data_IF_412377841305
#
_entry.id   IF_412377841305
#
_cell.length_a   1.000
_cell.length_b   1.000
_cell.length_c   1.000
_cell.angle_alpha   90.00
_cell.angle_beta   90.00
_cell.angle_gamma   90.00
#
_symmetry.space_group_name_H-M   'P 1'
#
loop_
_entity.id
_entity.type
_entity.pdbx_description
1 polymer ?
#
# COMPACT_ATOMS: atom_id res chain seq x y z
N UNK A 1 -2.09 -18.81 32.79
CA UNK A 1 -0.87 -18.40 31.88
C UNK A 1 -0.98 -17.26 31.49
N UNK A 2 -0.59 -16.02 32.16
CA UNK A 2 -0.74 -14.83 32.31
C UNK A 2 0.35 -14.17 30.87
N UNK A 3 0.26 -14.30 29.72
CA UNK A 3 1.06 -13.48 28.61
C UNK A 3 1.95 -12.21 29.69
N UNK A 4 2.96 -12.20 29.79
CA UNK A 4 4.01 -11.05 30.35
C UNK A 4 3.39 -10.37 29.08
N UNK A 5 3.21 -8.56 30.20
CA UNK A 5 2.82 -7.47 29.29
C UNK A 5 4.01 -6.93 28.26
N UNK A 6 5.26 -7.50 28.54
CA UNK A 6 6.22 -7.44 27.57
C UNK A 6 6.31 -8.45 26.28
N UNK A 7 6.03 -9.40 26.58
CA UNK A 7 5.60 -10.28 25.42
C UNK A 7 4.26 -10.18 24.48
N UNK A 8 3.56 -9.84 24.54
CA UNK A 8 2.48 -9.12 24.58
C UNK A 8 2.55 -8.02 23.40
N UNK A 9 3.31 -6.51 23.92
CA UNK A 9 3.81 -5.96 22.91
C UNK A 9 4.34 -6.27 22.05
N UNK A 10 5.63 -7.25 22.08
CA UNK A 10 6.92 -7.62 21.02
C UNK A 10 5.74 -8.17 19.95
N UNK A 11 4.88 -9.12 20.21
CA UNK A 11 3.99 -10.09 19.15
C UNK A 11 3.46 -8.54 19.00
N UNK A 12 2.42 -7.58 19.38
CA UNK A 12 2.09 -7.00 18.80
C UNK A 12 2.76 -5.92 17.89
N UNK A 13 3.87 -6.07 18.10
CA UNK A 13 4.87 -4.97 16.73
C UNK A 13 4.84 -5.83 15.47
N UNK A 14 5.35 -6.71 15.56
CA UNK A 14 5.64 -7.72 14.45
C UNK A 14 4.34 -8.01 13.80
N UNK A 15 2.86 -8.31 14.75
CA UNK A 15 2.17 -8.75 13.85
C UNK A 15 1.87 -6.83 13.28
N UNK A 16 1.69 -5.83 13.41
CA UNK A 16 1.28 -4.95 13.25
C UNK A 16 2.33 -4.62 11.76
N UNK A 17 3.70 -5.26 12.16
CA UNK A 17 4.77 -5.23 10.61
C UNK A 17 4.28 -5.62 9.46
N UNK A 18 4.14 -6.77 10.04
CA UNK A 18 3.47 -7.73 8.77
C UNK A 18 1.94 -7.80 8.81
N UNK A 19 0.72 -7.08 8.77
CA UNK A 19 -0.29 -6.67 8.11
C UNK A 19 -0.11 -5.30 7.60
N UNK A 20 0.60 -4.39 8.18
CA UNK A 20 1.41 -3.39 7.41
C UNK A 20 1.66 -3.87 6.01
N UNK A 21 3.01 -4.34 5.72
CA UNK A 21 3.41 -5.00 4.71
C UNK A 21 2.49 -5.89 3.68
N UNK A 22 1.21 -7.23 4.39
CA UNK A 22 0.82 -7.37 3.72
C UNK A 22 -0.42 -6.55 2.85
N UNK A 23 -0.92 -5.24 3.16
CA UNK A 23 -2.14 -4.27 2.73
C UNK A 23 -0.88 -3.02 2.14
N UNK A 24 -0.01 -3.05 2.24
CA UNK A 24 -0.04 -2.21 1.15
C UNK A 24 0.58 -2.28 -0.18
N UNK A 25 1.01 -3.24 -0.67
CA UNK A 25 0.88 -3.88 -1.87
C UNK A 25 -0.26 -3.98 -3.28
N UNK A 26 -1.46 -4.29 -2.16
CA UNK A 26 -2.36 -4.97 -3.05
C UNK A 26 -3.05 -3.78 -3.86
N UNK A 27 -3.40 -2.77 -3.25
CA UNK A 27 -3.73 -1.81 -4.44
C UNK A 27 -2.83 -1.34 -5.49
N UNK A 28 -1.42 -2.03 -5.68
CA UNK A 28 -0.90 -1.38 -6.73
C UNK A 28 -0.81 -2.70 -7.50
N UNK A 29 -0.74 -3.90 -6.73
CA UNK A 29 -0.67 -5.40 -7.62
C UNK A 29 -1.92 -5.89 -8.39
N UNK A 30 -3.46 -5.32 -7.60
CA UNK A 30 -4.65 -5.75 -7.79
C UNK A 30 -4.93 -5.14 -9.44
N UNK A 31 -3.83 -4.09 -9.93
CA UNK A 31 -4.83 -3.31 -10.98
C UNK A 31 -4.15 -3.97 -12.40
N UNK A 32 -2.88 -4.51 -12.39
CA UNK A 32 -2.23 -5.03 -13.33
C UNK A 32 -2.62 -6.08 -14.02
N UNK A 33 -3.29 -7.40 -13.33
CA UNK A 33 -3.92 -8.36 -14.14
C UNK A 33 -5.88 -7.70 -14.88
N UNK A 34 -5.78 -6.69 -14.37
CA UNK A 34 -7.63 -6.43 -14.56
C UNK A 34 -7.40 -5.01 -15.41
N UNK A 35 -5.84 -5.16 -15.68
CA UNK A 35 -6.31 -3.94 -17.01
C UNK A 35 -6.99 -3.79 -18.22
N UNK A 36 -6.97 -4.74 -18.46
CA UNK A 36 -7.71 -5.09 -19.88
C UNK A 36 -9.36 -4.63 -19.80
N UNK A 37 -9.55 -5.20 -18.42
CA UNK A 37 -11.48 -5.29 -18.10
C UNK A 37 -11.47 -3.54 -17.96
N UNK A 38 -10.47 -2.99 -17.38
CA UNK A 38 -10.59 -1.50 -16.88
C UNK A 38 -10.49 -0.87 -17.94
N UNK A 39 -9.67 -1.01 -19.11
CA UNK A 39 -10.01 -0.59 -20.08
C UNK A 39 -10.96 -0.89 -21.18
N UNK A 40 -11.31 -1.60 -21.00
CA UNK A 40 -12.84 -2.32 -21.66
C UNK A 40 -14.06 -1.09 -21.31
N UNK A 41 -14.07 -1.28 -20.04
CA UNK A 41 -15.07 -1.04 -19.58
C UNK A 41 -15.48 0.97 -19.03
N UNK A 42 -13.70 1.42 -18.95
CA UNK A 42 -13.42 2.63 -18.95
C UNK A 42 -13.50 3.45 -20.30
N UNK A 43 -12.83 2.57 -21.25
CA UNK A 43 -12.64 3.26 -22.80
C UNK A 43 -11.35 3.74 -22.52
N UNK A 44 -10.08 3.42 -21.46
CA UNK A 44 -9.00 4.33 -21.38
C UNK A 44 -8.30 3.57 -22.63
N UNK A 45 -6.82 4.56 -23.01
CA UNK A 45 -5.96 4.56 -23.78
C UNK A 45 -5.39 4.04 -23.66
N UNK A 46 -4.26 3.07 -24.36
CA UNK A 46 -3.38 2.56 -24.14
C UNK A 46 -2.01 3.47 -23.01
N UNK A 47 -2.20 4.52 -23.29
CA UNK A 47 -1.12 5.41 -22.54
C UNK A 47 -1.81 5.82 -21.25
N UNK A 48 -3.14 6.15 -20.88
CA UNK A 48 -3.63 6.36 -19.77
C UNK A 48 -3.64 5.32 -19.13
N UNK A 49 -3.93 3.92 -19.59
CA UNK A 49 -3.31 3.10 -18.97
C UNK A 49 -2.18 2.31 -18.07
N UNK A 50 -1.10 3.16 -18.80
CA UNK A 50 0.42 3.27 -18.57
C UNK A 50 0.56 4.27 -17.46
N UNK A 51 -0.02 5.32 -17.26
CA UNK A 51 0.08 6.38 -16.62
C UNK A 51 -0.91 5.56 -15.05
N UNK A 52 -2.10 4.57 -14.89
CA UNK A 52 -2.18 4.58 -14.07
C UNK A 52 -1.42 3.88 -13.38
N UNK A 53 -0.75 2.91 -13.64
CA UNK A 53 0.55 2.14 -13.49
C UNK A 53 1.53 2.59 -12.91
N UNK A 54 2.40 3.87 -13.49
CA UNK A 54 3.31 3.71 -13.01
C UNK A 54 2.77 5.47 -12.46
N UNK A 55 2.11 6.24 -12.12
CA UNK A 55 1.66 6.92 -11.37
C UNK A 55 2.35 6.89 -10.01
N UNK A 56 1.77 5.86 -9.12
CA UNK A 56 2.24 5.42 -7.79
C UNK A 56 3.36 5.58 -7.33
N UNK A 57 3.94 4.78 -8.78
CA UNK A 57 5.78 4.66 -8.81
C UNK A 57 6.35 6.01 -8.53
N UNK A 58 6.22 6.57 -9.73
CA UNK A 58 6.61 8.12 -9.92
C UNK A 58 6.45 8.83 -8.12
N UNK A 59 5.30 8.61 -7.56
CA UNK A 59 4.85 9.63 -6.39
C UNK A 59 5.68 8.24 -5.28
N UNK A 60 6.53 7.45 -5.40
CA UNK A 60 7.25 7.03 -4.27
C UNK A 60 8.25 6.92 -4.62
N UNK A 61 8.89 7.80 -5.67
CA UNK A 61 10.62 7.93 -6.01
C UNK A 61 10.16 9.53 -5.20
N UNK A 62 9.24 10.11 -5.56
CA UNK A 62 8.95 11.86 -5.23
C UNK A 62 9.36 11.91 -3.58
N UNK A 63 8.12 10.79 -3.04
CA UNK A 63 8.13 11.17 -1.61
C UNK A 63 9.23 10.58 -1.15
N UNK A 64 10.05 9.45 -1.25
CA UNK A 64 11.03 8.91 -1.04
C UNK A 64 12.80 9.92 -1.00
N UNK A 65 12.26 10.94 -1.60
CA UNK A 65 13.22 12.05 -1.90
C UNK A 65 12.99 13.13 -0.61
N UNK A 66 11.61 13.04 -0.17
CA UNK A 66 11.34 14.14 0.86
C UNK A 66 10.79 13.26 2.35
N UNK A 67 11.39 11.89 2.79
CA UNK A 67 10.99 11.11 3.26
C UNK A 67 11.86 11.47 4.54
N UNK A 68 13.05 12.07 4.57
CA UNK A 68 13.52 13.06 5.59
C UNK A 68 13.14 14.36 6.23
N UNK A 69 12.33 15.09 5.44
CA UNK A 69 11.85 15.86 6.03
C UNK A 69 10.20 16.10 6.28
N UNK A 70 9.61 14.67 6.08
CA UNK A 70 8.12 14.35 5.95
C UNK A 70 8.28 13.82 7.63
N UNK A 71 9.03 13.08 7.54
CA UNK A 71 9.55 12.30 8.94
C UNK A 71 9.84 13.44 10.39
N UNK A 72 10.68 14.27 9.97
CA UNK A 72 10.73 15.05 10.79
C UNK A 72 9.39 16.54 11.30
N UNK A 73 8.63 16.29 10.21
CA UNK A 73 7.01 17.37 10.56
C UNK A 73 6.47 16.31 11.25
N UNK A 74 5.82 14.93 10.50
CA UNK A 74 5.07 14.23 10.98
C UNK A 74 4.95 13.64 12.13
N UNK A 75 6.46 12.91 12.12
CA UNK A 75 7.30 11.91 13.00
C UNK A 75 6.37 10.49 12.37
N UNK A 76 7.15 9.64 12.46
CA UNK A 76 6.77 8.42 12.17
C UNK A 76 5.50 7.78 12.24
N UNK A 77 4.62 7.83 13.46
CA UNK A 77 2.93 7.86 13.66
C UNK A 77 2.43 8.08 12.79
N UNK A 78 2.53 9.54 13.30
CA UNK A 78 1.18 10.57 12.60
C UNK A 78 1.58 10.19 11.09
N UNK A 79 2.75 10.10 10.26
CA UNK A 79 2.61 10.16 9.18
C UNK A 79 2.66 8.72 8.21
N UNK A 80 2.51 7.29 9.28
CA UNK A 80 2.19 6.36 8.95
C UNK A 80 0.44 6.20 9.20
N UNK A 81 -0.06 6.74 10.15
CA UNK A 81 -1.67 6.74 10.23
C UNK A 81 -1.98 7.73 8.98
N UNK A 82 -1.49 8.74 8.83
CA UNK A 82 -1.71 9.90 7.08
C UNK A 82 -1.80 8.96 6.37
N UNK A 83 -0.60 8.10 5.88
CA UNK A 83 -0.73 7.50 4.91
C UNK A 83 -1.64 6.31 5.13
N UNK A 84 -1.97 5.35 6.00
CA UNK A 84 -3.11 4.72 5.86
C UNK A 84 -4.45 5.20 5.72
N UNK A 85 -5.06 6.53 6.18
CA UNK A 85 -6.29 7.47 5.46
C UNK A 85 -6.20 7.63 4.69
N UNK A 86 -4.87 7.61 3.65
CA UNK A 86 -4.89 8.14 2.37
C UNK A 86 -5.20 7.08 1.55
N UNK A 87 -4.97 5.74 1.92
CA UNK A 87 -5.21 4.68 1.41
C UNK A 87 -6.54 3.82 1.46
N UNK A 88 -7.02 4.13 2.57
CA UNK A 88 -8.83 3.89 3.01
C UNK A 88 -9.21 5.26 2.07
N UNK A 89 -9.09 5.97 1.84
CA UNK A 89 -9.72 7.05 1.15
C UNK A 89 -9.58 6.76 -0.11
N UNK A 90 -8.77 6.56 -0.75
CA UNK A 90 -8.43 6.21 -2.22
C UNK A 90 -9.23 4.42 -2.13
N UNK A 91 -9.31 3.66 -1.58
CA UNK A 91 -9.83 2.67 -1.38
C UNK A 91 -11.38 2.92 -1.93
N UNK A 92 -11.92 3.88 -0.77
CA UNK A 92 -13.39 4.25 -0.80
C UNK A 92 -13.62 4.96 -2.07
N UNK A 93 -12.84 5.83 -2.61
CA UNK A 93 -13.33 6.33 -3.97
C UNK A 93 -13.25 5.68 -4.83
N UNK A 94 -12.27 4.64 -4.81
CA UNK A 94 -12.51 4.05 -6.01
C UNK A 94 -13.49 3.03 -6.48
N UNK A 95 -14.49 2.99 -5.43
CA UNK A 95 -15.68 1.99 -5.09
C UNK A 95 -16.52 2.98 -6.23
N UNK A 96 -16.38 3.83 -6.11
CA UNK A 96 -17.38 4.98 -7.16
C UNK A 96 -16.46 5.42 -8.36
N UNK A 97 -15.94 5.19 -8.38
CA UNK A 97 -15.18 5.69 -9.71
C UNK A 97 -15.50 5.07 -10.91
N UNK A 98 -15.82 5.69 -11.92
CA UNK A 98 -16.77 4.83 -12.69
C UNK A 98 -15.93 5.57 -14.68
N UNK A 99 -14.63 6.64 -13.86
CA UNK A 99 -14.40 7.50 -14.91
C UNK A 99 -12.80 7.03 -14.90
N UNK A 100 -12.26 7.41 -16.00
CA UNK A 100 -10.71 6.87 -15.82
C UNK A 100 -9.79 8.01 -15.33
N UNK A 101 -10.23 9.15 -15.51
CA UNK A 101 -9.56 10.48 -14.31
C UNK A 101 -9.73 9.95 -13.18
N UNK A 102 -10.97 10.10 -12.24
CA UNK A 102 -11.46 9.24 -11.00
C UNK A 102 -9.94 8.41 -10.58
N UNK A 103 -10.70 6.88 -11.27
CA UNK A 103 -9.29 5.96 -11.33
C UNK A 103 -7.60 6.95 -11.29
N UNK A 104 -7.65 7.28 -11.87
CA UNK A 104 -5.86 8.17 -12.00
C UNK A 104 -5.76 8.86 -10.00
N UNK A 105 -7.17 9.86 -10.16
CA UNK A 105 -6.86 10.46 -8.65
C UNK A 105 -6.56 9.76 -7.65
N UNK A 106 -7.72 8.03 -7.79
CA UNK A 106 -7.42 7.37 -6.60
C UNK A 106 -6.03 6.69 -6.70
N UNK A 107 -5.52 6.27 -7.59
CA UNK A 107 -4.10 5.73 -8.04
C UNK A 107 -3.07 6.86 -7.51
N UNK A 108 -3.01 7.95 -7.58
CA UNK A 108 -2.19 8.99 -7.39
C UNK A 108 -2.32 8.79 -5.63
N UNK A 109 -3.45 9.00 -5.32
CA UNK A 109 -3.94 9.55 -3.38
C UNK A 109 -3.30 8.13 -2.30
N UNK A 110 -3.75 6.91 -3.70
CA UNK A 110 -3.27 5.49 -2.70
C UNK A 110 -1.89 5.29 -2.87
N UNK A 111 -1.27 5.66 -4.16
CA UNK A 111 0.15 5.64 -3.65
C UNK A 111 1.21 6.05 -3.09
N UNK A 112 0.56 7.96 -3.16
CA UNK A 112 1.26 8.43 -2.17
C UNK A 112 1.12 8.44 -0.43
N UNK A 113 -0.21 7.49 -0.29
CA UNK A 113 -0.16 7.10 0.90
C UNK A 113 0.67 5.75 1.12
N UNK A 114 0.83 5.24 0.16
CA UNK A 114 1.71 4.06 0.85
C UNK A 114 3.60 4.26 0.54
N UNK A 115 3.54 5.80 -0.58
CA UNK A 115 4.84 6.04 -0.30
C UNK A 115 5.59 6.46 0.56
N UNK A 116 4.63 7.17 1.39
CA UNK A 116 4.58 7.80 3.06
C UNK A 116 4.66 6.91 3.70
N UNK A 117 4.33 6.06 4.04
CA UNK A 117 4.42 4.70 4.51
C UNK A 117 5.80 3.95 4.23
N UNK A 118 5.96 3.50 3.25
CA UNK A 118 7.41 3.17 2.82
C UNK A 118 8.43 4.05 3.26
N UNK A 119 8.27 5.12 3.41
CA UNK A 119 9.26 6.20 4.08
C UNK A 119 9.76 6.50 4.77
N UNK A 120 8.71 5.85 6.06
CA UNK A 120 8.74 5.81 7.59
C UNK A 120 8.95 4.90 8.14
N UNK A 121 8.70 3.55 7.51
CA UNK A 121 8.55 2.27 8.11
C UNK A 121 10.09 1.99 8.40
N UNK A 122 11.03 1.97 7.55
CA UNK A 122 12.49 1.66 8.20
C UNK A 122 13.54 2.60 9.62
N UNK A 123 12.48 3.84 9.37
CA UNK A 123 13.18 4.98 10.70
C UNK A 123 12.33 4.09 11.80
N UNK A 124 10.74 3.77 11.91
CA UNK A 124 10.02 3.35 12.85
C UNK A 124 10.74 2.22 13.04
N UNK A 125 11.00 0.72 12.41
CA UNK A 125 11.82 -0.57 12.80
C UNK A 125 12.88 -0.19 13.41
N UNK A 126 13.83 0.91 12.93
CA UNK A 126 14.95 1.32 13.58
C UNK A 126 14.95 1.61 15.13
N UNK A 127 13.84 2.20 15.44
CA UNK A 127 13.27 2.19 16.75
C UNK A 127 12.96 1.45 17.51
N UNK A 128 11.60 0.42 16.60
CA UNK A 128 11.19 -0.23 17.51
C UNK A 128 11.99 -1.79 18.03
N UNK A 129 13.01 -2.08 17.19
CA UNK A 129 13.43 -3.68 16.45
C UNK A 129 14.86 -3.24 16.86
N UNK A 130 15.43 -2.76 17.81
CA UNK A 130 16.56 -1.50 17.82
C UNK A 130 17.80 -2.80 17.86
N UNK A 131 17.78 -4.41 18.21
CA UNK A 131 18.74 -5.28 18.73
C UNK A 131 18.23 -6.53 16.97
N UNK A 132 17.07 -5.97 16.40
CA UNK A 132 16.58 -7.37 15.38
C UNK A 132 16.35 -6.20 14.22
N UNK A 133 16.41 -5.64 13.80
CA UNK A 133 16.42 -4.37 12.40
C UNK A 133 16.33 -5.12 11.48
N UNK A 134 17.84 -5.75 10.96
CA UNK A 134 17.60 -6.43 9.91
C UNK A 134 16.68 -7.52 9.72
N UNK A 135 16.22 -8.03 10.65
CA UNK A 135 15.20 -9.47 10.46
C UNK A 135 13.89 -8.37 9.88
N UNK A 136 13.88 -7.71 11.42
CA UNK A 136 12.01 -6.72 11.29
C UNK A 136 11.96 -5.73 9.69
N UNK A 137 13.19 -5.94 9.18
CA UNK A 137 13.47 -5.15 7.30
C UNK A 137 13.18 -6.32 6.61
N UNK A 138 13.71 -7.40 6.81
CA UNK A 138 13.32 -8.49 5.86
C UNK A 138 12.01 -9.52 6.00
N UNK A 139 11.31 -9.24 7.51
CA UNK A 139 9.82 -9.51 7.38
C UNK A 139 9.19 -8.77 6.73
N UNK A 140 9.21 -7.04 7.11
CA UNK A 140 8.48 -6.51 6.43
C UNK A 140 8.47 -6.43 4.82
N UNK A 141 9.50 -6.95 4.20
CA UNK A 141 10.14 -6.99 2.52
C UNK A 141 9.43 -8.04 2.20
N UNK A 142 9.58 -9.32 3.23
CA UNK A 142 8.93 -10.62 2.29
C UNK A 142 7.04 -10.52 2.71
N UNK A 143 6.57 -9.68 3.43
CA UNK A 143 5.08 -9.66 4.28
C UNK A 143 4.67 -8.43 2.89
N UNK A 144 5.22 -7.45 2.32
CA UNK A 144 5.06 -7.12 0.97
C UNK A 144 5.32 -7.50 -0.14
N UNK A 145 5.81 -8.35 -0.43
CA UNK A 145 6.14 -9.69 -1.60
C UNK A 145 4.86 -10.14 -1.67
N UNK A 146 4.50 -10.56 -0.56
CA UNK A 146 3.52 -11.82 -0.36
C UNK A 146 1.98 -10.85 -0.63
N UNK A 147 2.27 -10.16 0.01
CA UNK A 147 1.06 -9.09 0.29
C UNK A 147 0.64 -8.81 -1.65
N UNK A 148 1.82 -8.66 -1.96
CA UNK A 148 1.44 -8.41 -3.54
C UNK A 148 0.98 -9.74 -4.77
N UNK A 149 2.06 -10.51 -4.63
CA UNK A 149 1.73 -11.76 -4.88
C UNK A 149 0.21 -12.52 -4.68
N UNK A 150 -0.30 -12.35 -3.77
CA UNK A 150 -1.67 -13.03 -2.73
C UNK A 150 -2.36 -11.67 -4.00
N UNK A 151 -2.62 -10.43 -3.77
CA UNK A 151 -3.63 -9.86 -4.46
C UNK A 151 -3.23 -9.85 -5.83
N UNK A 152 -2.76 -10.08 -7.08
CA UNK A 152 -1.97 -10.49 -7.73
C UNK A 152 -3.14 -11.95 -8.30
N UNK A 153 -2.68 -12.56 -7.65
CA UNK A 153 -3.17 -13.73 -8.00
C UNK A 153 -5.28 -14.26 -7.21
N UNK A 154 -5.45 -13.17 -6.22
CA UNK A 154 -6.79 -13.51 -5.81
C UNK A 154 -7.97 -12.13 -6.81
N UNK A 155 -7.25 -10.97 -7.20
CA UNK A 155 -8.38 -9.93 -7.87
C UNK A 155 -8.74 -10.47 -9.11
N UNK A 156 -8.40 -10.99 -9.52
CA UNK A 156 -8.76 -11.80 -11.31
C UNK A 156 -10.13 -13.02 -10.83
N UNK A 157 -10.27 -13.55 -9.48
CA UNK A 157 -11.06 -14.70 -9.20
C UNK A 157 -12.01 -13.74 -8.84
N UNK A 158 -11.89 -12.61 -7.58
CA UNK A 158 -12.66 -12.04 -7.35
C UNK A 158 -13.78 -11.03 -8.43
N UNK A 159 -12.74 -10.45 -9.17
CA UNK A 159 -13.35 -9.77 -10.19
C UNK A 159 -14.54 -10.63 -11.07
N UNK A 160 -13.69 -11.93 -11.18
CA UNK A 160 -14.98 -12.79 -12.35
C UNK A 160 -16.24 -13.37 -11.61
N UNK A 161 -15.92 -13.21 -10.11
CA UNK A 161 -17.19 -13.47 -9.47
C UNK A 161 -18.14 -12.31 -9.52
N UNK A 162 -17.78 -11.51 -9.07
CA UNK A 162 -18.92 -10.49 -8.88
C UNK A 162 -19.26 -9.20 -10.35
N UNK A 163 -18.66 -10.13 -11.14
CA UNK A 163 -18.42 -9.30 -12.64
C UNK A 163 -18.01 -7.91 -12.66
N UNK A 164 -17.76 -7.44 -11.94
CA UNK A 164 -17.31 -5.96 -11.54
C UNK A 164 -15.79 -6.54 -11.02
N UNK A 165 -14.62 -5.08 -12.30
CA UNK A 165 -13.35 -5.20 -11.51
C UNK A 165 -13.15 -4.26 -10.16
N UNK A 166 -14.50 -3.57 -9.34
CA UNK A 166 -14.33 -2.75 -8.40
C UNK A 166 -14.30 -3.55 -7.25
N UNK A 167 -14.57 -4.87 -7.10
CA UNK A 167 -14.84 -5.65 -6.16
C UNK A 167 -13.48 -5.98 -5.54
#
# INVERSE_FOLDING_TARGET
MSLDKGSLRVVAHWTLLIVLGLNLRPLLSSISPLLLQIRADTGMSFQASAWLTSLPVICMGLVALLGLRLQARLGERNGVALGLCMIVAACLWRLFAHQGETLMATALLGGAGIALIQALVPALIKRQFQHRVALALGVYSASLMAGGGLAALVSPRVAGHFSHWQA
#
